data_IF_625644088900
#
_entry.id   IF_625644088900
#
_cell.length_a   1.000
_cell.length_b   1.000
_cell.length_c   1.000
_cell.angle_alpha   90.00
_cell.angle_beta   90.00
_cell.angle_gamma   90.00
#
_symmetry.space_group_name_H-M   'P 1'
#
loop_
_entity.id
_entity.type
_entity.pdbx_description
1 polymer ?
#
# COMPACT_ATOMS: atom_id res chain seq x y z
N UNK A 1 -6.34 -2.94 -12.93
CA UNK A 1 -5.74 -2.11 -11.50
C UNK A 1 -5.41 -2.86 -10.72
N UNK A 2 -4.02 -2.67 -10.03
CA UNK A 2 -3.54 -3.32 -8.75
C UNK A 2 -4.19 -3.61 -7.69
N UNK A 3 -4.35 -5.07 -7.01
CA UNK A 3 -5.19 -5.79 -6.22
C UNK A 3 -4.27 -5.13 -5.03
N UNK A 4 -5.10 -5.11 -3.68
CA UNK A 4 -4.40 -4.74 -2.36
C UNK A 4 -3.59 -5.98 -2.04
N UNK A 5 -2.23 -6.28 -1.63
CA UNK A 5 -1.46 -7.27 -1.72
C UNK A 5 -0.82 -7.41 -0.58
N UNK A 6 -1.24 -6.12 0.27
CA UNK A 6 -0.52 -5.91 1.79
C UNK A 6 0.68 -5.03 1.55
N UNK A 7 1.36 -4.71 0.86
CA UNK A 7 2.54 -4.17 0.64
C UNK A 7 2.25 -2.84 -0.36
N UNK A 8 1.29 -2.80 -1.25
CA UNK A 8 1.07 -1.30 -1.58
C UNK A 8 -0.24 -0.63 -1.16
N UNK A 9 -0.62 -0.78 0.33
CA UNK A 9 -1.77 0.54 0.36
C UNK A 9 -1.67 1.22 0.51
N UNK A 10 -0.92 2.10 0.53
CA UNK A 10 -0.76 3.64 0.02
C UNK A 10 -1.00 3.86 -1.27
N UNK A 11 -0.44 3.10 -2.11
CA UNK A 11 -1.15 3.80 -3.48
C UNK A 11 -2.16 3.05 -3.85
N UNK A 12 -2.61 1.69 -3.30
CA UNK A 12 -3.89 1.20 -3.54
C UNK A 12 -5.74 2.11 -2.93
N UNK A 13 -5.30 2.79 -1.64
CA UNK A 13 -6.03 3.77 -0.91
C UNK A 13 -6.52 4.65 -1.94
N UNK A 14 -4.99 5.32 -2.32
CA UNK A 14 -5.25 6.59 -2.89
C UNK A 14 -6.23 6.05 -4.93
N UNK A 15 -5.75 4.89 -5.56
CA UNK A 15 -6.19 4.56 -6.65
C UNK A 15 -8.22 4.50 -6.05
N UNK A 16 -8.02 3.69 -5.58
CA UNK A 16 -9.42 3.65 -5.17
C UNK A 16 -10.61 4.27 -4.62
N UNK A 17 -9.79 5.19 -3.98
CA UNK A 17 -10.20 6.86 -3.00
C UNK A 17 -10.93 7.36 -4.73
N UNK A 18 -10.12 7.97 -5.34
CA UNK A 18 -10.57 8.62 -6.81
C UNK A 18 -11.48 7.42 -7.47
N UNK A 19 -11.00 6.35 -7.69
CA UNK A 19 -12.37 5.48 -8.32
C UNK A 19 -13.58 6.20 -7.61
N UNK A 20 -13.97 5.73 -6.56
CA UNK A 20 -14.74 6.28 -5.48
C UNK A 20 -15.68 7.31 -6.13
N UNK A 21 -14.91 8.33 -6.11
CA UNK A 21 -15.36 9.80 -6.40
C UNK A 21 -15.55 9.61 -8.30
N UNK A 22 -15.22 9.07 -9.17
CA UNK A 22 -15.28 9.03 -10.26
C UNK A 22 -16.88 8.71 -10.49
N UNK A 23 -16.99 7.51 -9.71
CA UNK A 23 -17.82 6.64 -9.51
C UNK A 23 -19.29 6.89 -8.87
N UNK A 24 -19.44 8.28 -8.23
CA UNK A 24 -20.33 9.21 -7.15
C UNK A 24 -20.55 7.80 -6.25
N UNK A 25 -19.64 7.28 -5.62
CA UNK A 25 -19.83 6.10 -4.75
C UNK A 25 -19.32 6.68 -3.36
N UNK A 26 -18.63 7.82 -3.24
CA UNK A 26 -17.80 8.34 -2.37
C UNK A 26 -18.33 8.66 -1.04
N UNK A 27 -19.96 8.97 -0.99
CA UNK A 27 -20.40 9.35 -0.25
C UNK A 27 -20.67 8.11 0.69
N UNK A 28 -21.35 6.68 0.59
CA UNK A 28 -21.20 5.39 1.27
C UNK A 28 -19.86 5.55 2.02
N UNK A 29 -19.01 5.87 1.79
CA UNK A 29 -17.70 5.43 2.39
C UNK A 29 -17.74 6.48 3.15
N UNK A 30 -17.23 7.79 3.01
CA UNK A 30 -16.34 9.08 3.47
C UNK A 30 -17.75 9.77 4.25
N UNK A 31 -19.25 9.86 3.94
CA UNK A 31 -20.40 11.01 4.52
C UNK A 31 -20.43 9.85 6.17
N UNK A 32 -20.83 10.99 6.97
CA UNK A 32 -21.20 10.61 8.42
C UNK A 32 -22.65 10.13 8.36
N UNK A 33 -23.76 10.81 7.64
CA UNK A 33 -24.76 10.51 7.89
C UNK A 33 -25.58 9.66 6.74
N UNK A 34 -26.63 8.94 6.77
CA UNK A 34 -27.61 8.77 5.32
C UNK A 34 -28.40 9.93 5.19
N UNK A 35 -28.38 10.06 3.65
CA UNK A 35 -29.39 11.48 3.53
C UNK A 35 -30.63 11.20 3.46
N UNK A 36 -31.64 12.20 3.97
CA UNK A 36 -32.53 12.00 4.54
C UNK A 36 -34.13 11.71 3.22
N UNK A 37 -33.56 11.68 1.95
CA UNK A 37 -34.40 11.43 1.27
C UNK A 37 -34.29 9.93 0.87
N UNK A 38 -33.52 8.79 1.34
CA UNK A 38 -33.15 7.53 0.75
C UNK A 38 -33.78 6.58 2.14
N UNK A 39 -34.40 5.78 1.48
CA UNK A 39 -34.94 4.89 2.52
C UNK A 39 -33.78 3.79 2.97
N UNK A 40 -33.84 3.13 4.02
CA UNK A 40 -32.94 2.02 4.93
C UNK A 40 -32.73 0.57 4.16
N UNK A 41 -33.52 0.87 3.28
CA UNK A 41 -33.60 -0.95 2.26
C UNK A 41 -32.51 -0.41 1.14
N UNK A 42 -33.14 0.64 0.64
CA UNK A 42 -31.62 1.54 -0.28
C UNK A 42 -30.53 1.47 -0.09
N UNK A 43 -30.44 2.21 1.16
CA UNK A 43 -28.93 2.55 1.44
C UNK A 43 -28.11 1.50 2.36
N UNK A 44 -28.91 0.34 2.52
CA UNK A 44 -28.07 -1.09 2.70
C UNK A 44 -28.02 -1.93 1.68
N UNK A 45 -28.64 -1.55 0.78
CA UNK A 45 -28.56 -1.88 -0.86
C UNK A 45 -27.18 -1.35 -1.64
N UNK A 46 -27.16 0.06 -1.66
CA UNK A 46 -26.37 0.92 -1.72
C UNK A 46 -24.81 0.75 -1.43
N UNK A 47 -24.52 0.47 0.54
CA UNK A 47 -23.55 0.06 1.12
C UNK A 47 -23.04 -1.22 0.38
N UNK A 48 -23.77 -2.59 0.48
CA UNK A 48 -23.11 -3.71 -0.30
C UNK A 48 -23.05 -4.18 -1.28
N UNK A 49 -23.53 -2.71 -2.91
CA UNK A 49 -22.71 -2.88 -3.82
C UNK A 49 -21.71 -2.22 -3.37
N UNK A 50 -21.24 -1.22 -2.83
CA UNK A 50 -19.84 -0.92 -2.49
C UNK A 50 -19.11 -1.28 -2.12
N UNK A 51 -19.03 -2.19 -1.23
CA UNK A 51 -18.28 -3.19 -0.42
C UNK A 51 -18.11 -4.00 -1.26
N UNK A 52 -19.11 -4.56 -2.41
CA UNK A 52 -18.70 -6.04 -3.44
C UNK A 52 -17.87 -5.22 -4.24
N UNK A 53 -18.36 -4.08 -4.71
CA UNK A 53 -17.27 -2.90 -5.67
C UNK A 53 -15.90 -2.85 -5.26
N UNK A 54 -15.66 -2.71 -3.74
CA UNK A 54 -13.70 -2.52 -3.54
C UNK A 54 -13.49 -3.57 -3.15
N UNK A 55 -14.01 -4.77 -2.89
CA UNK A 55 -13.67 -6.52 -2.73
C UNK A 55 -12.97 -6.86 -4.06
N UNK A 56 -13.60 -6.16 -5.40
CA UNK A 56 -13.30 -6.72 -6.85
C UNK A 56 -11.34 -6.20 -6.56
N UNK A 57 -11.00 -5.46 -6.01
CA UNK A 57 -9.81 -4.63 -5.77
C UNK A 57 -8.76 -5.03 -4.60
N UNK A 58 -8.88 -6.33 -4.27
CA UNK A 58 -7.97 -6.93 -3.20
C UNK A 58 -7.71 -8.51 -3.67
N UNK A 59 -6.40 -8.74 -2.78
CA UNK A 59 -6.24 -10.37 -3.06
C UNK A 59 -6.90 -11.38 -2.10
N UNK A 60 -7.40 -12.19 -2.15
CA UNK A 60 -8.17 -13.47 -1.70
C UNK A 60 -7.38 -13.17 -0.20
N UNK A 61 -6.49 -13.49 0.26
CA UNK A 61 -5.63 -13.05 1.56
C UNK A 61 -6.40 -11.98 2.31
N UNK A 62 -6.24 -10.78 1.68
CA UNK A 62 -7.59 -9.56 1.90
C UNK A 62 -8.85 -9.33 2.24
N UNK A 63 -9.19 -10.34 1.16
CA UNK A 63 -10.85 -10.93 0.83
C UNK A 63 -10.95 -11.09 2.11
N UNK A 64 -10.55 -13.16 2.58
CA UNK A 64 -10.90 -13.15 3.58
C UNK A 64 -11.09 -12.41 4.78
N UNK A 65 -10.61 -11.63 5.15
CA UNK A 65 -10.57 -10.75 6.67
C UNK A 65 -11.29 -9.62 6.57
N UNK A 66 -12.76 -9.33 4.67
CA UNK A 66 -13.45 -8.58 4.80
C UNK A 66 -14.72 -9.06 4.19
N UNK A 67 -14.69 -10.25 4.04
CA UNK A 67 -16.17 -10.69 3.48
C UNK A 67 -17.09 -10.97 3.89
N UNK A 68 -17.27 -10.50 5.14
CA UNK A 68 -18.66 -10.52 5.98
C UNK A 68 -18.86 -9.38 6.20
N UNK A 69 -18.10 -7.91 6.08
CA UNK A 69 -18.83 -6.84 5.46
C UNK A 69 -19.82 -6.36 4.86
N UNK A 70 -20.95 -5.84 5.54
CA UNK A 70 -21.73 -5.25 4.62
C UNK A 70 -22.04 -3.86 4.31
N UNK A 71 -21.51 -2.85 5.39
CA UNK A 71 -21.28 -1.60 5.14
C UNK A 71 -20.02 -1.14 4.58
N UNK A 72 -20.14 -0.64 3.85
CA UNK A 72 -18.92 -0.17 3.24
C UNK A 72 -17.97 1.22 3.67
N UNK A 73 -18.36 1.92 4.44
CA UNK A 73 -17.49 2.42 5.91
C UNK A 73 -16.72 1.66 7.01
N UNK A 74 -17.44 0.82 6.81
CA UNK A 74 -16.83 -0.28 8.08
C UNK A 74 -15.89 -1.23 7.98
N UNK A 75 -15.97 -1.60 6.03
CA UNK A 75 -15.15 -2.39 5.40
C UNK A 75 -14.00 -1.56 5.43
N UNK A 76 -14.11 -0.26 4.63
CA UNK A 76 -12.95 0.64 4.73
C UNK A 76 -12.05 0.89 5.76
N UNK A 77 -12.79 1.12 6.49
CA UNK A 77 -12.01 1.45 7.78
C UNK A 77 -10.92 0.03 8.44
N UNK A 78 -11.28 -0.72 8.26
CA UNK A 78 -11.12 -2.17 8.11
C UNK A 78 -9.97 -2.57 7.48
N UNK A 79 -10.28 -2.19 6.56
CA UNK A 79 -8.77 -2.79 5.35
C UNK A 79 -7.73 -1.38 6.01
N UNK A 80 -8.22 0.14 6.68
CA UNK A 80 -7.21 0.97 7.26
C UNK A 80 -6.72 0.70 8.27
N UNK A 81 -7.33 -0.12 9.30
CA UNK A 81 -7.09 -0.71 10.34
C UNK A 81 -5.61 -1.90 10.23
N UNK A 82 -5.87 -2.73 9.23
CA UNK A 82 -5.32 -3.81 8.55
C UNK A 82 -3.90 -3.18 8.24
N UNK A 83 -3.89 -2.50 7.40
CA UNK A 83 -2.53 -2.15 6.68
C UNK A 83 -1.37 -0.67 7.36
N UNK A 84 -2.65 0.09 7.83
CA UNK A 84 -2.45 1.73 8.23
C UNK A 84 -2.55 1.52 9.75
N UNK A 85 -2.90 1.34 10.48
CA UNK A 85 -2.61 1.30 12.03
C UNK A 85 -0.79 1.50 12.44
N UNK A 86 -1.03 2.22 13.30
CA UNK A 86 0.22 2.60 13.78
C UNK A 86 0.63 1.42 14.99
N UNK A 87 0.40 0.56 14.70
CA UNK A 87 0.58 -0.76 15.48
C UNK A 87 2.28 -1.01 15.41
N UNK A 88 2.79 -1.72 17.02
CA UNK A 88 4.36 -2.08 16.35
C UNK A 88 4.22 -3.11 15.71
N UNK A 89 3.30 -4.30 15.72
CA UNK A 89 3.19 -5.42 14.90
C UNK A 89 3.14 -4.93 13.33
N UNK A 90 2.01 -3.80 12.77
CA UNK A 90 2.60 -3.41 11.49
C UNK A 90 3.76 -3.17 11.21
N UNK A 91 4.12 -2.14 12.17
CA UNK A 91 5.68 -1.87 11.56
C UNK A 91 7.09 -2.67 11.53
N UNK A 92 6.53 -3.40 12.60
CA UNK A 92 7.33 -4.41 12.49
C UNK A 92 7.34 -5.58 11.18
N UNK A 93 6.34 -5.71 10.84
CA UNK A 93 5.89 -6.59 9.61
C UNK A 93 6.50 -5.78 8.58
N UNK A 94 6.35 -4.41 8.27
CA UNK A 94 6.51 -4.02 6.95
C UNK A 94 8.23 -3.39 7.24
N UNK A 95 8.98 -3.64 8.11
CA UNK A 95 10.14 -3.47 8.35
C UNK A 95 10.88 -4.46 7.99
N UNK A 96 10.36 -5.82 8.38
CA UNK A 96 10.22 -7.05 8.01
C UNK A 96 10.36 -7.34 6.75
N UNK A 97 9.52 -7.02 5.97
CA UNK A 97 9.26 -6.59 4.36
C UNK A 97 10.71 -6.41 3.70
N UNK A 98 10.24 -5.33 4.03
CA UNK A 98 11.51 -4.42 3.91
C UNK A 98 12.99 -4.69 3.75
N UNK A 99 13.35 -5.40 4.75
CA UNK A 99 14.56 -6.21 5.54
C UNK A 99 15.07 -7.24 4.20
N UNK A 100 13.96 -7.64 3.83
CA UNK A 100 13.82 -9.31 2.97
C UNK A 100 13.65 -8.70 2.23
N UNK A 101 13.13 -8.06 0.88
CA UNK A 101 12.78 -7.69 -0.11
C UNK A 101 14.32 -7.77 -0.84
N UNK A 102 14.62 -8.76 -1.96
CA UNK A 102 15.27 -9.22 -2.61
C UNK A 102 14.98 -8.68 -4.70
N UNK A 103 15.56 -8.12 -5.48
CA UNK A 103 15.31 -8.18 -6.87
C UNK A 103 15.05 -9.81 -6.75
N UNK A 104 13.75 -9.69 -7.80
CA UNK A 104 14.06 -10.73 -8.83
C UNK A 104 14.52 -10.78 -10.20
N UNK A 105 15.42 -11.66 -10.72
CA UNK A 105 15.68 -12.05 -11.93
C UNK A 105 14.22 -12.26 -13.13
N UNK A 106 13.50 -12.44 -12.34
CA UNK A 106 12.21 -12.65 -12.96
C UNK A 106 11.12 -11.71 -12.97
N UNK A 107 11.22 -10.47 -12.81
CA UNK A 107 10.85 -9.08 -12.40
C UNK A 107 11.45 -8.27 -13.10
N UNK A 108 10.56 -6.76 -13.16
CA UNK A 108 11.23 -5.78 -13.77
C UNK A 108 11.61 -5.07 -12.97
N UNK A 109 13.17 -4.29 -13.03
CA UNK A 109 13.68 -3.38 -11.89
C UNK A 109 12.22 -2.45 -11.36
N UNK A 110 11.71 -1.96 -12.57
CA UNK A 110 10.84 -0.83 -11.81
C UNK A 110 9.51 -1.50 -11.13
N UNK A 111 8.92 -2.85 -11.01
CA UNK A 111 8.43 -3.42 -10.54
C UNK A 111 8.99 -3.55 -9.12
N UNK A 112 10.06 -3.95 -8.47
CA UNK A 112 11.32 -3.70 -7.92
C UNK A 112 11.52 -2.76 -6.83
N UNK A 113 11.37 -1.32 -7.86
CA UNK A 113 11.23 -0.53 -7.02
C UNK A 113 10.25 0.12 -6.73
N UNK A 114 8.64 -0.51 -7.24
CA UNK A 114 8.03 0.09 -6.96
C UNK A 114 7.30 -0.38 -6.12
N UNK A 115 7.69 -1.49 -5.27
CA UNK A 115 7.44 -2.36 -4.72
C UNK A 115 8.37 -1.94 -3.08
N UNK A 116 9.65 -1.18 -3.04
CA UNK A 116 10.67 -0.76 -2.02
C UNK A 116 9.81 0.13 -1.51
N UNK A 117 9.49 1.52 -3.00
CA UNK A 117 9.05 2.76 -2.80
C UNK A 117 7.52 2.71 -2.09
N UNK A 118 6.95 1.41 -2.12
CA UNK A 118 5.93 1.14 -1.41
C UNK A 118 5.75 1.16 0.12
N UNK A 119 6.44 0.18 0.05
CA UNK A 119 6.84 0.14 1.80
C UNK A 119 7.59 1.24 2.24
N UNK A 120 8.03 1.59 2.05
CA UNK A 120 8.91 2.86 2.11
C UNK A 120 8.02 4.08 2.91
N UNK A 121 6.86 4.44 1.51
CA UNK A 121 5.55 5.54 1.73
C UNK A 121 4.35 4.82 2.76
N UNK A 122 4.40 3.80 3.33
CA UNK A 122 3.50 3.16 4.39
C UNK A 122 4.04 3.23 5.32
N UNK A 123 5.44 3.11 5.63
CA UNK A 123 6.61 3.13 7.06
C UNK A 123 6.17 4.83 7.42
N UNK A 124 6.63 5.57 6.09
CA UNK A 124 6.44 7.20 6.31
C UNK A 124 4.59 7.67 6.92
N UNK A 125 4.18 6.84 6.10
CA UNK A 125 3.02 7.45 6.94
C UNK A 125 2.37 6.95 8.14
N UNK A 126 3.58 5.84 8.71
CA UNK A 126 3.08 5.64 10.17
C UNK A 126 4.46 6.07 10.74
N UNK A 127 5.41 6.94 10.75
CA UNK A 127 5.96 7.81 11.38
C UNK A 127 7.08 7.69 11.48
N UNK A 128 7.31 6.30 10.58
CA UNK A 128 8.91 6.16 10.02
C UNK A 128 9.87 6.50 9.18
N UNK A 129 10.77 7.54 9.44
CA UNK A 129 11.73 7.80 8.32
C UNK A 129 13.14 7.54 8.58
N UNK A 130 13.70 7.14 6.98
CA UNK A 130 15.07 6.96 6.75
C UNK A 130 15.74 7.85 6.35
N UNK A 131 17.16 7.99 6.41
CA UNK A 131 17.69 8.92 5.44
C UNK A 131 17.98 8.67 4.29
N UNK A 132 17.81 9.32 3.33
CA UNK A 132 18.30 9.07 1.90
C UNK A 132 19.23 8.19 1.44
N UNK A 133 20.45 8.63 2.61
CA UNK A 133 21.60 7.85 2.31
C UNK A 133 21.19 6.45 2.68
N UNK A 134 20.93 6.14 3.33
CA UNK A 134 20.20 5.12 4.14
C UNK A 134 19.37 3.89 3.26
N UNK A 135 18.56 4.73 2.59
CA UNK A 135 17.78 4.14 1.81
C UNK A 135 18.09 3.57 0.19
N UNK A 136 19.18 4.69 -0.29
CA UNK A 136 19.68 4.48 -1.51
C UNK A 136 20.89 3.02 -1.17
N UNK A 137 21.65 2.99 0.44
CA UNK A 137 22.85 2.03 0.30
C UNK A 137 21.65 0.77 0.49
N UNK A 138 20.52 1.14 0.94
CA UNK A 138 19.80 -0.46 1.36
C UNK A 138 19.04 -1.22 -0.06
N UNK A 139 18.67 -0.34 -0.90
CA UNK A 139 17.93 -0.33 -2.17
C UNK A 139 19.07 -1.33 -3.03
N UNK A 140 20.30 -0.81 -3.11
CA UNK A 140 21.44 -1.34 -3.77
C UNK A 140 21.41 -3.15 -3.09
N UNK A 141 21.79 -3.06 -1.91
CA UNK A 141 21.77 -4.31 -1.26
C UNK A 141 20.44 -5.24 -1.51
N UNK A 142 19.27 -4.52 -2.05
CA UNK A 142 18.44 -5.58 -2.43
C UNK A 142 19.05 -5.87 -3.67
N UNK A 143 19.41 -5.27 -4.79
CA UNK A 143 19.87 -6.27 -6.09
C UNK A 143 20.14 -7.52 -5.95
N UNK A 144 20.29 -8.18 -7.17
CA UNK A 144 21.07 -9.45 -6.73
C UNK A 144 22.43 -9.31 -6.93
N UNK A 145 23.73 -10.40 -6.85
CA UNK A 145 24.92 -10.27 -6.77
C UNK A 145 25.21 -10.05 -8.46
N UNK A 146 24.51 -10.40 -9.68
CA UNK A 146 24.85 -10.21 -10.91
C UNK A 146 25.07 -8.24 -11.27
N UNK A 147 24.60 -7.78 -10.14
CA UNK A 147 24.60 -6.34 -10.15
C UNK A 147 25.62 -5.53 -9.14
N UNK A 148 26.83 -6.49 -8.76
CA UNK A 148 27.94 -6.05 -7.90
C UNK A 148 28.83 -4.75 -8.91
N UNK A 149 28.87 -5.17 -9.65
CA UNK A 149 30.43 -4.36 -10.74
C UNK A 149 29.41 -2.65 -10.87
N UNK A 150 27.52 -2.75 -10.76
CA UNK A 150 27.16 -1.06 -10.91
C UNK A 150 27.30 -0.99 -10.14
N UNK A 151 26.98 -1.37 -8.39
CA UNK A 151 26.59 -1.08 -7.46
C UNK A 151 27.99 -0.71 -6.47
N UNK A 152 29.31 -1.09 -6.90
CA UNK A 152 30.33 -0.50 -6.68
C UNK A 152 30.59 0.69 -7.72
N UNK A 153 30.36 0.95 -8.74
CA UNK A 153 30.74 1.83 -9.47
C UNK A 153 29.72 2.97 -8.82
N UNK A 154 28.78 2.52 -8.46
CA UNK A 154 27.78 4.23 -7.64
C UNK A 154 28.49 4.37 -6.54
N UNK A 155 28.81 3.21 -5.66
CA UNK A 155 29.20 3.95 -4.52
C UNK A 155 30.99 4.18 -4.44
N UNK A 156 31.26 4.08 -5.33
CA UNK A 156 32.98 4.90 -5.63
C UNK A 156 32.60 6.28 -6.18
N UNK A 157 31.59 6.18 -6.97
CA UNK A 157 31.58 7.80 -7.05
C UNK A 157 30.69 8.86 -6.46
N UNK A 158 30.36 8.42 -5.46
CA UNK A 158 30.21 8.88 -4.13
C UNK A 158 31.09 9.86 -3.58
N UNK A 159 31.98 11.22 -4.53
CA UNK A 159 32.96 11.72 -3.77
C UNK A 159 33.07 12.24 -2.23
N UNK A 160 32.27 12.17 -1.49
CA UNK A 160 32.06 11.80 -0.51
C UNK A 160 31.88 11.24 0.80
N UNK A 161 31.46 10.20 -0.21
CA UNK A 161 31.31 8.62 0.73
C UNK A 161 29.34 8.90 0.68
N UNK A 162 29.01 9.76 0.49
CA UNK A 162 27.80 9.54 0.85
C UNK A 162 26.84 9.29 -0.31
N UNK A 163 26.07 8.19 -0.32
CA UNK A 163 25.42 7.52 -1.49
C UNK A 163 23.99 8.35 -1.27
N UNK A 164 23.53 9.23 -2.27
CA UNK A 164 22.39 9.82 -2.45
C UNK A 164 22.01 9.55 -3.96
N UNK A 165 20.87 8.15 -3.92
CA UNK A 165 20.41 7.89 -5.62
C UNK A 165 19.04 8.86 -5.82
#
# INVERSE_FOLDING_TARGET
MVPLNGTNYHMWKGKIKDLLFVKKLHLLVFATQKPDFMSEEEWDFEHQQVCGFIRQFVEDNVYNHIANETHARTLWEKIESLYASKSGNNKLSLLNCLMNLRYRESSSISNHLNEFQGLLDQLSGMGIKFDDEVLGLWLLNTLHESWETFWVSITNLAHNGVVSL
#
